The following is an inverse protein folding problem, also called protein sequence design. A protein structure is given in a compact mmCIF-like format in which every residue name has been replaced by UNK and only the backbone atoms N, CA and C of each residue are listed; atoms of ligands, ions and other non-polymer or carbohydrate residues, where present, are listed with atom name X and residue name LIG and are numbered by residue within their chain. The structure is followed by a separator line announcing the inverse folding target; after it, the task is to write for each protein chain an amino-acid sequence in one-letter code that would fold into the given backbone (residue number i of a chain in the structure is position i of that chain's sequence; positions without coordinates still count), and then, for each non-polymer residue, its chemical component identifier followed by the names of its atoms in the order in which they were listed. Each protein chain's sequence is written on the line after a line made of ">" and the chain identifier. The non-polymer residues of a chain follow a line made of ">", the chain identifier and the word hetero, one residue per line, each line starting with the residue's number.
data_IF_540832913943
#
_entry.id   IF_540832913943
#
_cell.length_a   1.000
_cell.length_b   1.000
_cell.length_c   1.000
_cell.angle_alpha   90.00
_cell.angle_beta   90.00
_cell.angle_gamma   90.00
#
_symmetry.space_group_name_H-M   'P 1'
#
loop_
_entity.id
_entity.type
_entity.pdbx_description
1 polymer ?
#
# COMPACT_ATOMS: atom_id res chain seq x y z
N UNK A 1 18.64 2.71 -7.50
CA UNK A 1 17.30 2.56 -6.25
C UNK A 1 16.33 1.68 -7.20
N UNK A 2 15.39 1.06 -6.16
CA UNK A 2 14.12 0.31 -6.98
C UNK A 2 12.83 0.99 -7.29
N UNK A 3 12.78 0.87 -8.68
CA UNK A 3 11.64 2.01 -9.18
C UNK A 3 10.23 0.57 -8.94
N UNK A 4 9.30 1.52 -8.65
CA UNK A 4 7.82 1.33 -8.99
C UNK A 4 6.74 1.77 -9.57
N UNK A 5 5.65 0.83 -10.10
CA UNK A 5 4.55 1.39 -10.56
C UNK A 5 3.95 2.98 -9.83
N UNK A 6 2.50 3.14 -10.45
CA UNK A 6 1.52 3.37 -10.07
C UNK A 6 1.09 2.97 -9.07
N UNK A 7 0.49 1.88 -8.88
CA UNK A 7 0.04 0.90 -7.95
C UNK A 7 0.96 0.51 -6.93
N UNK A 8 2.25 0.98 -6.65
CA UNK A 8 3.25 0.34 -5.76
C UNK A 8 4.18 -0.56 -6.07
N UNK A 9 3.98 -1.24 -7.17
CA UNK A 9 4.59 -2.58 -7.61
C UNK A 9 5.91 -2.70 -7.88
N UNK A 10 6.51 -3.58 -7.61
CA UNK A 10 7.89 -3.59 -8.21
C UNK A 10 8.34 -4.03 -9.04
N UNK A 11 8.84 -3.05 -10.24
CA UNK A 11 9.41 -3.22 -11.52
C UNK A 11 10.27 -4.94 -11.65
N UNK A 12 10.23 -5.38 -12.79
CA UNK A 12 11.36 -6.53 -12.65
C UNK A 12 12.56 -6.47 -12.97
N UNK A 13 13.56 -7.23 -12.42
CA UNK A 13 15.18 -7.26 -11.91
C UNK A 13 15.70 -6.19 -11.28
N UNK A 14 14.48 -5.19 -10.18
CA UNK A 14 14.66 -4.87 -9.43
C UNK A 14 15.38 -4.94 -8.19
N UNK A 15 16.15 -4.51 -6.97
CA UNK A 15 16.55 -4.84 -6.13
C UNK A 15 15.77 -4.88 -4.60
N UNK A 16 15.03 -4.37 -5.20
CA UNK A 16 13.61 -4.65 -4.30
C UNK A 16 12.52 -6.09 -4.27
N UNK A 17 12.93 -6.65 -3.23
CA UNK A 17 12.18 -8.72 -3.71
C UNK A 17 10.88 -8.20 -3.64
N UNK A 18 10.04 -7.16 -3.17
CA UNK A 18 8.40 -7.18 -2.80
C UNK A 18 7.78 -5.87 -3.38
N UNK A 19 6.92 -5.45 -3.57
CA UNK A 19 5.93 -4.64 -3.49
C UNK A 19 5.66 -3.98 -2.31
N UNK A 20 5.44 -2.87 -2.09
CA UNK A 20 5.26 -1.87 -1.38
C UNK A 20 3.96 -2.26 -0.22
N UNK A 21 4.41 -2.31 0.83
CA UNK A 21 2.81 -2.52 1.92
C UNK A 21 2.03 -2.03 2.18
N UNK A 22 0.76 -2.38 1.90
CA UNK A 22 -0.57 -1.29 2.16
C UNK A 22 -0.88 -1.46 3.36
N UNK A 23 -0.55 -0.40 4.21
CA UNK A 23 -0.88 -0.18 5.67
C UNK A 23 -2.13 -0.19 5.75
N UNK A 24 -2.79 -0.96 7.17
CA UNK A 24 -4.16 -0.85 7.37
C UNK A 24 -4.85 0.27 7.50
N UNK A 25 -5.80 0.76 6.96
CA UNK A 25 -6.85 1.74 6.33
C UNK A 25 -8.13 1.56 6.07
N UNK A 26 -9.20 2.67 6.85
CA UNK A 26 -10.51 2.49 6.63
C UNK A 26 -10.84 4.55 5.86
N UNK A 27 -11.98 4.22 5.16
CA UNK A 27 -12.40 5.55 4.99
C UNK A 27 -13.39 5.72 6.01
N UNK A 28 -13.24 7.42 6.39
CA UNK A 28 -14.32 7.19 7.39
C UNK A 28 -15.31 8.27 6.99
N UNK A 29 -15.38 8.54 5.38
CA UNK A 29 -15.90 9.25 4.52
C UNK A 29 -15.44 8.74 3.14
N UNK A 30 -16.23 9.85 2.05
CA UNK A 30 -15.88 9.68 0.90
C UNK A 30 -14.22 10.23 0.70
N UNK A 31 -14.02 11.66 1.68
CA UNK A 31 -12.80 12.88 1.31
C UNK A 31 -11.71 12.31 2.53
N UNK A 32 -11.93 11.53 3.32
CA UNK A 32 -11.27 10.89 4.76
C UNK A 32 -10.80 9.64 4.78
N UNK A 33 -9.57 9.54 4.40
CA UNK A 33 -8.85 8.08 4.72
C UNK A 33 -7.82 8.33 6.47
N UNK A 34 -8.54 6.81 6.85
CA UNK A 34 -7.75 6.86 8.36
C UNK A 34 -6.55 5.44 7.73
N UNK A 35 -5.41 5.94 8.42
CA UNK A 35 -4.45 4.78 8.65
C UNK A 35 -3.93 4.47 10.02
N UNK A 36 -3.85 3.18 10.23
CA UNK A 36 -3.29 2.80 11.33
C UNK A 36 -4.37 2.14 12.22
N UNK A 37 -5.84 2.05 11.49
CA UNK A 37 -6.98 1.37 12.13
C UNK A 37 -6.89 0.37 12.20
N UNK A 38 -7.03 -0.76 12.77
CA UNK A 38 -6.52 -2.81 12.57
C UNK A 38 -8.39 -2.48 11.60
N UNK A 39 -8.77 -2.88 10.68
CA UNK A 39 -10.12 -3.22 9.67
C UNK A 39 -9.79 -4.92 10.17
N UNK A 40 -10.33 -5.28 11.23
CA UNK A 40 -10.26 -6.75 11.64
C UNK A 40 -10.74 -7.18 10.46
N UNK A 41 -10.36 -7.96 9.81
CA UNK A 41 -10.66 -8.98 8.46
C UNK A 41 -12.16 -9.25 8.41
N UNK A 42 -12.89 -8.33 7.30
CA UNK A 42 -14.18 -8.73 6.84
C UNK A 42 -13.84 -9.67 5.58
#
# INVERSE_FOLDING_TARGET
>A
GSHYDLAGRVYKSQPAPLNLPVPPHSYETDDIIVIGVDTEKA
#
